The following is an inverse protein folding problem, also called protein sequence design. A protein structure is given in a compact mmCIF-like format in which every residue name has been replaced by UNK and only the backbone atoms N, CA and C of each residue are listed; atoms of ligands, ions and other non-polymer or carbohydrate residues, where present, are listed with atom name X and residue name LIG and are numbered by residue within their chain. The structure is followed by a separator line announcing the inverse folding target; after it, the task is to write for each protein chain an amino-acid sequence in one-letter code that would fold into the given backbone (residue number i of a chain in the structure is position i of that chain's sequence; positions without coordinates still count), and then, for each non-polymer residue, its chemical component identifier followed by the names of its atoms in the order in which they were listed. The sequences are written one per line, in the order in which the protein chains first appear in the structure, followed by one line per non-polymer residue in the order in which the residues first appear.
data_IF_091460415990
#
_entry.id   IF_091460415990
#
_cell.length_a   1.000
_cell.length_b   1.000
_cell.length_c   1.000
_cell.angle_alpha   90.00
_cell.angle_beta   90.00
_cell.angle_gamma   90.00
#
_symmetry.space_group_name_H-M   'P 1'
#
loop_
_entity.id
_entity.type
_entity.pdbx_description
1 polymer ?
#
# COMPACT_ATOMS: atom_id res chain seq x y z
N UNK A 1 16.47 22.68 -31.44
CA UNK A 1 15.75 21.93 -32.08
C UNK A 1 14.99 20.66 -30.94
N UNK A 2 13.67 21.48 -31.16
CA UNK A 2 12.50 20.33 -30.34
C UNK A 2 12.92 19.08 -30.68
N UNK A 3 12.71 18.10 -29.55
CA UNK A 3 13.00 16.52 -30.17
C UNK A 3 11.65 16.14 -30.58
N UNK A 4 12.00 15.61 -31.92
CA UNK A 4 10.48 15.12 -33.21
C UNK A 4 10.83 13.71 -32.73
N UNK A 5 11.31 12.69 -32.05
CA UNK A 5 10.93 11.63 -31.82
C UNK A 5 9.31 11.77 -31.03
N UNK A 6 8.45 10.25 -31.96
CA UNK A 6 7.29 9.73 -31.24
C UNK A 6 7.17 9.13 -29.85
N UNK A 7 6.19 9.68 -29.61
CA UNK A 7 6.06 9.36 -27.81
C UNK A 7 5.95 8.21 -28.08
N UNK A 8 7.07 7.11 -27.26
CA UNK A 8 7.05 5.64 -26.67
C UNK A 8 5.92 5.30 -25.82
N UNK A 9 5.10 4.58 -26.26
CA UNK A 9 3.83 4.10 -26.10
C UNK A 9 3.95 2.88 -25.39
N UNK A 10 3.28 2.51 -24.29
CA UNK A 10 3.65 1.30 -23.09
C UNK A 10 1.91 0.54 -23.32
N UNK A 11 2.12 -0.50 -24.09
CA UNK A 11 0.59 -0.94 -24.38
C UNK A 11 0.09 -1.03 -23.31
N UNK A 12 0.53 -1.89 -22.04
CA UNK A 12 0.38 -1.90 -20.66
C UNK A 12 -0.29 -0.88 -19.89
N UNK A 13 0.28 0.03 -19.96
CA UNK A 13 -0.06 1.30 -19.81
C UNK A 13 -1.73 2.41 -19.95
N UNK A 14 -1.47 2.47 -21.89
CA UNK A 14 -2.64 2.05 -22.62
C UNK A 14 -4.20 1.45 -21.76
N UNK A 15 -3.85 0.64 -21.21
CA UNK A 15 -5.27 -0.13 -21.24
C UNK A 15 -5.78 0.02 -19.70
N UNK A 16 -4.59 0.85 -18.88
CA UNK A 16 -5.33 1.32 -17.48
C UNK A 16 -6.61 2.36 -17.60
N UNK A 17 -7.64 1.75 -16.85
CA UNK A 17 -8.90 2.33 -17.12
C UNK A 17 -8.61 3.83 -15.85
N UNK A 18 -9.42 4.87 -16.43
CA UNK A 18 -9.27 6.03 -15.76
C UNK A 18 -9.83 5.20 -14.22
N UNK A 19 -8.99 6.62 -13.61
CA UNK A 19 -9.02 6.56 -12.11
C UNK A 19 -9.86 7.26 -11.33
N UNK A 20 -11.49 6.28 -10.84
CA UNK A 20 -12.16 6.73 -10.67
C UNK A 20 -12.25 7.82 -9.37
N UNK A 21 -11.44 7.66 -8.68
CA UNK A 21 -11.44 8.68 -7.17
C UNK A 21 -10.67 9.76 -7.69
N UNK A 22 -10.08 10.07 -8.62
CA UNK A 22 -9.77 11.21 -9.33
C UNK A 22 -10.46 11.91 -9.79
N UNK A 23 -12.26 11.33 -10.44
CA UNK A 23 -12.91 12.12 -10.51
C UNK A 23 -14.21 12.48 -9.45
N UNK A 24 -13.80 11.42 -8.51
CA UNK A 24 -14.81 12.09 -7.14
C UNK A 24 -13.89 12.89 -6.24
N UNK A 25 -12.32 13.23 -6.48
CA UNK A 25 -11.89 14.02 -5.81
C UNK A 25 -11.82 15.32 -6.35
N UNK A 26 -11.79 15.74 -8.10
CA UNK A 26 -12.27 16.93 -8.33
C UNK A 26 -13.54 17.40 -8.24
N UNK A 27 -14.64 16.48 -8.32
CA UNK A 27 -15.89 17.05 -7.91
C UNK A 27 -16.16 17.37 -6.54
N UNK A 28 -15.56 16.87 -5.68
CA UNK A 28 -15.54 17.32 -4.55
C UNK A 28 -14.75 18.79 -3.81
N UNK A 29 -13.37 18.69 -4.45
CA UNK A 29 -13.29 20.30 -4.66
C UNK A 29 -13.70 20.93 -5.57
N UNK A 30 -14.10 20.60 -6.47
CA UNK A 30 -15.08 21.89 -7.03
C UNK A 30 -16.32 21.92 -6.45
N UNK A 31 -16.94 21.33 -5.64
CA UNK A 31 -17.87 21.79 -4.58
C UNK A 31 -17.89 22.31 -3.16
N UNK A 32 -16.52 21.76 -2.59
CA UNK A 32 -16.00 22.83 -1.77
C UNK A 32 -15.34 23.92 -1.78
N UNK A 33 -15.09 24.45 -3.48
CA UNK A 33 -14.62 25.90 -4.01
C UNK A 33 -16.21 26.89 -3.79
N UNK A 34 -17.07 26.01 -4.50
CA UNK A 34 -18.15 26.85 -4.19
C UNK A 34 -18.89 27.17 -2.75
N UNK A 35 -18.07 26.63 -1.81
CA UNK A 35 -18.72 26.85 -0.50
C UNK A 35 -19.35 25.98 0.16
N UNK A 36 -19.73 24.41 -0.70
CA UNK A 36 -20.93 23.66 -0.14
C UNK A 36 -20.32 22.79 1.33
N UNK A 37 -20.80 22.45 1.91
CA UNK A 37 -20.77 21.67 3.13
C UNK A 37 -20.76 19.80 2.06
N UNK A 38 -19.40 18.95 2.73
CA UNK A 38 -19.99 18.40 1.72
C UNK A 38 -19.68 17.18 2.67
N UNK A 39 -20.14 16.03 3.12
CA UNK A 39 -19.98 15.12 3.42
C UNK A 39 -20.07 13.57 2.67
N UNK A 40 -18.71 13.49 2.80
CA UNK A 40 -17.82 12.54 1.79
C UNK A 40 -17.66 10.89 2.24
N UNK A 41 -18.17 10.54 1.20
CA UNK A 41 -17.78 8.73 1.34
C UNK A 41 -17.16 8.57 0.72
N UNK A 42 -16.59 9.04 -0.24
CA UNK A 42 -16.09 8.57 -1.66
C UNK A 42 -14.65 7.40 -1.50
N UNK A 43 -14.25 7.60 -0.21
CA UNK A 43 -12.87 7.24 -0.29
C UNK A 43 -13.09 5.99 1.20
N UNK A 44 -12.17 5.07 1.28
CA UNK A 44 -12.44 4.18 2.35
C UNK A 44 -11.35 4.03 3.39
N UNK A 45 -10.85 5.19 3.36
CA UNK A 45 -10.07 5.63 4.37
C UNK A 45 -10.83 5.66 5.64
N UNK A 46 -10.06 5.09 7.02
CA UNK A 46 -10.16 4.93 8.56
C UNK A 46 -10.59 6.58 8.86
N UNK A 47 -11.14 6.98 10.07
CA UNK A 47 -11.31 8.03 9.87
C UNK A 47 -10.61 8.25 11.39
N UNK A 48 -10.26 6.99 12.10
CA UNK A 48 -9.32 6.77 13.75
C UNK A 48 -7.97 7.16 13.49
N UNK A 49 -7.22 7.56 14.24
CA UNK A 49 -6.30 7.65 14.64
C UNK A 49 -5.34 5.85 14.76
N UNK A 50 -4.05 5.82 14.03
CA UNK A 50 -3.40 4.31 14.77
C UNK A 50 -3.34 4.52 15.81
N UNK A 51 -3.74 3.14 16.49
CA UNK A 51 -3.59 3.40 18.09
C UNK A 51 -2.09 3.42 18.47
N UNK A 52 -2.20 4.16 19.98
CA UNK A 52 -0.57 4.60 20.37
C UNK A 52 0.27 3.64 20.73
N UNK A 53 0.32 2.78 20.97
CA UNK A 53 1.18 1.86 21.20
C UNK A 53 2.19 1.03 19.97
N UNK A 54 1.52 1.62 18.61
CA UNK A 54 1.70 1.16 16.70
C UNK A 54 2.95 2.23 17.12
N UNK A 55 2.40 3.95 16.86
CA UNK A 55 2.71 5.00 16.92
C UNK A 55 3.77 5.04 17.76
N UNK A 56 3.43 4.96 19.34
CA UNK A 56 5.07 4.95 20.27
C UNK A 56 5.86 3.76 19.87
N UNK A 57 5.69 2.35 18.89
CA UNK A 57 6.94 1.36 18.85
C UNK A 57 7.58 1.71 17.57
N UNK A 58 6.85 2.69 16.25
CA UNK A 58 7.63 3.36 15.76
C UNK A 58 8.81 4.36 15.71
N UNK A 59 8.32 5.31 16.67
CA UNK A 59 8.96 6.33 17.13
C UNK A 59 10.38 5.60 17.99
N UNK A 60 10.00 4.55 18.60
CA UNK A 60 10.79 4.27 19.60
C UNK A 60 12.25 3.55 18.78
N UNK A 61 11.84 2.84 17.71
CA UNK A 61 12.65 2.02 16.74
C UNK A 61 13.01 2.84 15.83
N UNK A 62 12.75 3.75 15.25
CA UNK A 62 13.11 5.11 14.14
C UNK A 62 14.32 5.74 15.18
N UNK A 63 14.57 6.05 16.25
CA UNK A 63 15.57 6.27 17.00
C UNK A 63 16.84 5.36 16.73
N UNK A 64 16.46 4.08 16.53
CA UNK A 64 17.53 3.47 16.42
C UNK A 64 18.53 3.58 15.73
N UNK A 65 20.17 3.59 15.55
CA UNK A 65 21.13 3.94 14.36
C UNK A 65 21.22 2.13 13.43
N UNK A 66 20.59 1.31 14.30
CA UNK A 66 20.70 -0.21 13.58
C UNK A 66 19.95 -0.42 12.53
N UNK A 67 18.46 1.09 12.39
CA UNK A 67 17.25 0.30 11.92
C UNK A 67 17.29 1.05 10.01
N UNK A 68 18.34 1.36 10.08
CA UNK A 68 18.10 2.54 8.79
C UNK A 68 18.38 1.99 7.31
N UNK A 69 19.40 0.74 7.82
CA UNK A 69 19.46 0.27 6.52
C UNK A 69 18.14 -0.28 5.99
N UNK A 70 19.11 -1.22 4.71
CA UNK A 70 17.90 -1.82 3.87
C UNK A 70 17.58 -3.18 4.55
N UNK A 71 16.30 -2.78 4.02
CA UNK A 71 15.16 -4.56 4.89
C UNK A 71 15.74 -5.53 4.15
N UNK A 72 15.44 -7.24 4.69
CA UNK A 72 15.48 -8.27 4.18
C UNK A 72 14.49 -7.98 2.76
N UNK A 73 14.87 -8.52 1.97
CA UNK A 73 13.71 -8.30 0.34
C UNK A 73 12.33 -9.31 0.81
N UNK A 74 12.25 -9.98 1.57
CA UNK A 74 11.00 -10.82 2.19
C UNK A 74 10.25 -9.89 3.02
N UNK A 75 10.83 -9.16 3.40
CA UNK A 75 10.83 -8.67 5.04
C UNK A 75 10.97 -9.00 6.32
N UNK A 76 11.27 -7.83 7.29
CA UNK A 76 11.69 -8.54 8.35
C UNK A 76 11.44 -9.75 9.37
N UNK A 77 12.04 -10.48 9.42
CA UNK A 77 12.04 -12.07 10.26
C UNK A 77 11.15 -12.25 11.15
N UNK A 78 11.24 -11.07 12.01
CA UNK A 78 9.80 -11.16 13.35
C UNK A 78 8.77 -10.59 13.36
N UNK A 79 8.47 -9.79 11.81
CA UNK A 79 7.39 -9.46 11.15
C UNK A 79 6.29 -10.73 10.85
N UNK A 80 7.34 -11.32 9.88
CA UNK A 80 6.72 -12.68 9.17
C UNK A 80 6.39 -13.38 10.23
N UNK A 81 7.08 -13.91 11.06
CA UNK A 81 6.56 -14.80 12.56
C UNK A 81 5.09 -14.06 12.89
N UNK A 82 5.27 -12.65 13.46
CA UNK A 82 4.12 -12.42 14.01
C UNK A 82 2.93 -12.24 12.90
N UNK A 83 3.30 -12.24 11.70
CA UNK A 83 1.76 -12.56 11.17
C UNK A 83 1.44 -13.59 10.85
N UNK A 84 2.50 -15.05 10.48
CA UNK A 84 2.16 -16.28 10.51
C UNK A 84 1.16 -16.53 12.12
N UNK A 85 1.95 -16.41 13.14
CA UNK A 85 1.01 -16.60 14.53
C UNK A 85 -0.55 -16.15 14.68
N UNK A 86 -0.67 -14.72 13.65
CA UNK A 86 -2.02 -14.05 13.92
C UNK A 86 -2.59 -14.87 12.97
N UNK A 87 -2.42 -15.35 12.20
CA UNK A 87 -3.22 -16.23 11.53
C UNK A 87 -3.61 -17.42 12.06
N UNK A 88 -2.35 -18.33 12.53
CA UNK A 88 -2.69 -19.54 13.84
C UNK A 88 -3.68 -19.12 14.76
N UNK A 89 -3.76 -18.15 14.92
CA UNK A 89 -4.16 -17.48 16.36
C UNK A 89 -5.66 -17.42 16.59
N UNK A 90 -6.21 -16.74 15.09
CA UNK A 90 -7.13 -16.07 14.87
C UNK A 90 -7.87 -16.89 13.80
N UNK A 91 -7.33 -17.72 12.73
CA UNK A 91 -8.31 -18.70 11.86
C UNK A 91 -7.83 -19.90 12.15
N UNK A 92 -6.83 -20.51 12.82
CA UNK A 92 -6.01 -21.80 12.97
C UNK A 92 -5.33 -22.07 11.75
N UNK A 93 -4.85 -21.32 11.02
CA UNK A 93 -4.09 -21.53 9.57
C UNK A 93 -2.72 -21.22 9.88
N UNK A 94 -2.02 -22.62 9.20
CA UNK A 94 -0.75 -22.76 10.06
C UNK A 94 -0.08 -21.76 8.55
N UNK A 95 0.87 -21.06 8.52
CA UNK A 95 1.94 -20.33 7.99
C UNK A 95 3.36 -20.90 8.40
N UNK A 96 4.05 -20.86 7.25
CA UNK A 96 5.48 -21.32 7.45
C UNK A 96 5.92 -20.07 7.24
N UNK A 97 6.85 -19.04 7.98
CA UNK A 97 7.12 -17.47 8.05
C UNK A 97 8.17 -17.97 7.18
N UNK A 98 9.11 -18.40 6.67
CA UNK A 98 10.46 -19.10 5.78
C UNK A 98 9.97 -19.04 3.98
N UNK A 99 8.57 -20.04 3.88
CA UNK A 99 8.38 -20.02 2.44
C UNK A 99 6.64 -19.15 2.19
N UNK A 100 6.13 -18.90 3.25
CA UNK A 100 4.87 -18.54 2.88
C UNK A 100 4.42 -17.29 3.22
N UNK A 101 4.87 -16.59 4.19
CA UNK A 101 5.10 -15.20 4.38
C UNK A 101 6.11 -14.51 3.66
N UNK A 102 5.65 -13.24 2.68
CA UNK A 102 6.06 -12.17 2.42
C UNK A 102 5.65 -10.95 2.97
N UNK A 103 6.57 -9.45 3.22
CA UNK A 103 5.87 -8.41 3.45
C UNK A 103 6.04 -7.40 2.35
N UNK A 104 5.04 -6.33 2.40
CA UNK A 104 4.99 -5.59 0.89
C UNK A 104 4.80 -4.26 1.10
N UNK A 105 5.05 -3.38 0.89
CA UNK A 105 4.24 -2.01 1.06
C UNK A 105 3.26 -1.59 0.44
N UNK A 106 2.17 -2.19 1.42
CA UNK A 106 1.07 -1.87 1.24
C UNK A 106 0.13 -3.28 0.58
N UNK A 107 -0.83 -3.19 0.37
CA UNK A 107 -1.44 -4.31 -0.03
C UNK A 107 -1.87 -3.91 -1.62
N UNK A 108 -1.52 -2.86 -2.34
CA UNK A 108 -1.55 -2.48 -3.78
C UNK A 108 -0.43 -3.00 -4.61
N UNK A 109 0.76 -3.07 -3.46
CA UNK A 109 2.30 -3.53 -4.13
C UNK A 109 2.26 -4.81 -4.23
N UNK A 110 1.32 -5.46 -3.34
CA UNK A 110 1.55 -6.95 -3.20
C UNK A 110 1.04 -7.60 -4.02
N UNK A 111 -0.66 -6.80 -4.31
CA UNK A 111 -1.44 -7.13 -5.81
C UNK A 111 -0.78 -7.00 -6.85
N UNK A 112 -0.02 -6.13 -7.14
CA UNK A 112 0.34 -6.03 -8.65
C UNK A 112 1.55 -6.87 -8.92
N UNK A 113 2.64 -7.53 -7.81
CA UNK A 113 3.61 -8.19 -8.35
C UNK A 113 2.78 -9.63 -7.95
N UNK A 114 1.99 -10.30 -7.37
CA UNK A 114 1.49 -10.89 -7.37
C UNK A 114 0.66 -11.55 -9.04
N UNK A 115 0.10 -10.47 -9.66
CA UNK A 115 -0.33 -10.76 -10.49
C UNK A 115 1.09 -10.65 -11.79
N UNK A 116 1.53 -9.85 -11.96
CA UNK A 116 3.35 -10.19 -12.20
C UNK A 116 4.17 -11.85 -12.20
N UNK A 117 4.36 -12.16 -11.33
CA UNK A 117 4.64 -13.52 -10.53
C UNK A 117 3.48 -14.97 -11.00
N UNK A 118 2.46 -14.45 -11.41
CA UNK A 118 1.55 -15.45 -11.79
C UNK A 118 0.46 -16.04 -12.91
N UNK A 119 0.61 -14.64 -13.66
CA UNK A 119 0.19 -14.60 -15.04
C UNK A 119 0.75 -13.91 -15.79
N UNK A 120 1.52 -15.41 -17.29
CA UNK A 120 1.83 -14.84 -17.84
C UNK A 120 1.06 -14.22 -19.13
#
# INVERSE_FOLDING_TARGET
MADTRPERRFTRIDRLPPYVFNITAELKMAARRRGEDIIDFSMGNPDGATPPHIVEKLCTVAQRPDTHGYSTSRGIPRLRRAISRWYQDRYGIEIDPESEAIVTIGSKEGLAHLMLATLD
#
